data_IF_243708183976
#
_entry.id   IF_243708183976
#
_cell.length_a   1.000
_cell.length_b   1.000
_cell.length_c   1.000
_cell.angle_alpha   90.00
_cell.angle_beta   90.00
_cell.angle_gamma   90.00
#
_symmetry.space_group_name_H-M   'P 1'
#
loop_
_entity.id
_entity.type
_entity.pdbx_description
1 polymer ?
#
# COMPACT_ATOMS: atom_id res chain seq x y z
N UNK A 1 9.14 -11.43 5.46
CA UNK A 1 8.76 -10.83 4.70
C UNK A 1 7.03 -10.63 5.04
N UNK A 2 6.70 -9.22 4.46
CA UNK A 2 5.75 -9.14 4.93
C UNK A 2 4.70 -9.73 3.71
N UNK A 3 3.56 -9.88 3.94
CA UNK A 3 2.13 -10.48 3.18
C UNK A 3 1.33 -8.63 3.03
N UNK A 4 0.46 -9.36 1.95
CA UNK A 4 0.04 -8.12 1.78
C UNK A 4 -0.96 -7.26 3.19
N UNK A 5 -1.74 -8.13 3.99
CA UNK A 5 -2.19 -7.72 5.60
C UNK A 5 -1.25 -6.74 6.27
N UNK A 6 0.03 -7.15 5.89
CA UNK A 6 0.95 -6.31 6.89
C UNK A 6 1.43 -5.09 6.23
N UNK A 7 1.54 -5.20 4.77
CA UNK A 7 2.38 -3.79 3.93
C UNK A 7 0.57 -2.86 4.24
N UNK A 8 -0.81 -3.16 4.09
CA UNK A 8 -1.56 -2.30 4.27
C UNK A 8 -1.85 -1.55 5.80
N UNK A 9 -1.44 -2.82 6.89
CA UNK A 9 -1.71 -1.76 7.82
C UNK A 9 -0.55 -0.77 8.00
N UNK A 10 0.14 -1.05 7.78
CA UNK A 10 1.76 0.00 8.19
C UNK A 10 1.65 1.11 7.04
N UNK A 11 0.76 0.78 5.93
CA UNK A 11 0.52 2.60 4.94
C UNK A 11 -0.57 2.97 5.88
N UNK A 12 -1.34 2.47 6.24
CA UNK A 12 -2.45 3.03 7.05
C UNK A 12 -1.69 3.47 8.11
N UNK A 13 -0.53 3.02 9.09
CA UNK A 13 -0.42 3.88 9.94
C UNK A 13 0.48 4.61 9.53
N UNK A 14 1.84 4.87 8.78
CA UNK A 14 2.02 5.76 8.17
C UNK A 14 1.26 7.23 7.78
N UNK A 15 0.21 6.88 6.97
CA UNK A 15 -0.82 8.12 6.79
C UNK A 15 -1.49 8.41 7.54
N UNK A 16 -1.80 7.71 8.82
CA UNK A 16 -2.22 8.25 9.82
C UNK A 16 -1.20 9.00 10.45
N UNK A 17 -0.31 8.50 10.90
CA UNK A 17 0.83 9.51 11.31
C UNK A 17 1.38 11.06 11.08
N UNK A 18 1.46 11.09 9.80
CA UNK A 18 1.84 11.80 8.52
C UNK A 18 0.46 13.01 7.95
N UNK A 19 -0.67 12.49 8.05
CA UNK A 19 -1.65 13.44 8.06
C UNK A 19 -3.06 13.32 8.65
N UNK A 20 -3.54 14.79 8.79
CA UNK A 20 -5.28 14.55 9.59
C UNK A 20 -6.05 13.77 9.54
N UNK A 21 -6.18 13.35 10.50
CA UNK A 21 -7.43 12.17 10.17
C UNK A 21 -8.56 12.64 9.28
N UNK A 22 -8.81 13.35 9.46
CA UNK A 22 -9.79 14.29 8.52
C UNK A 22 -9.68 13.85 6.65
N UNK A 23 -8.37 13.97 6.32
CA UNK A 23 -7.94 13.86 4.96
C UNK A 23 -7.08 12.51 4.64
N UNK A 24 -7.92 11.29 5.74
CA UNK A 24 -7.55 10.05 5.50
C UNK A 24 -8.38 9.47 4.49
N UNK A 25 -8.37 8.68 3.38
CA UNK A 25 -8.95 8.24 2.83
C UNK A 25 -8.80 6.95 1.69
N UNK A 26 -9.85 6.23 1.48
CA UNK A 26 -9.00 5.07 0.35
C UNK A 26 -8.22 6.03 -0.52
N UNK A 27 -8.91 6.89 -0.94
CA UNK A 27 -8.09 7.36 -2.45
C UNK A 27 -6.53 7.91 -2.09
N UNK A 28 -6.43 8.33 -1.02
CA UNK A 28 -5.05 8.20 -0.20
C UNK A 28 -3.97 7.47 0.06
N UNK A 29 -4.90 6.11 0.63
CA UNK A 29 -4.36 5.03 0.74
C UNK A 29 -3.91 4.08 -0.82
N UNK A 30 -5.12 4.17 -1.43
CA UNK A 30 -4.40 4.01 -3.21
C UNK A 30 -3.06 4.23 -3.71
N UNK A 31 -3.38 5.80 -3.33
CA UNK A 31 -2.28 6.87 -4.10
C UNK A 31 -0.88 5.93 -3.20
N UNK A 32 -1.30 5.85 -1.69
CA UNK A 32 0.71 5.69 -1.24
C UNK A 32 0.95 4.16 -1.81
N UNK A 33 0.43 3.67 -1.77
CA UNK A 33 0.60 1.56 -1.87
C UNK A 33 0.94 1.84 -3.56
N UNK A 34 0.03 2.50 -4.75
CA UNK A 34 0.75 2.63 -5.78
C UNK A 34 1.94 3.08 -5.95
N UNK A 35 2.63 3.95 -4.83
CA UNK A 35 3.86 4.75 -4.74
C UNK A 35 4.76 3.91 -4.42
N UNK A 36 4.52 2.75 -3.57
CA UNK A 36 5.18 2.15 -2.38
C UNK A 36 5.70 0.92 -4.01
N UNK A 37 4.28 0.45 -4.84
CA UNK A 37 4.94 -0.98 -5.65
C UNK A 37 5.68 -0.18 -6.65
N UNK A 38 5.76 0.66 -6.75
CA UNK A 38 6.34 1.54 -8.35
C UNK A 38 7.93 1.43 -7.69
N UNK A 39 7.73 1.98 -6.36
CA UNK A 39 9.26 2.28 -5.88
C UNK A 39 9.55 0.70 -5.90
N UNK A 40 9.09 -0.44 -5.29
CA UNK A 40 9.43 -1.59 -5.10
C UNK A 40 10.34 -2.15 -6.12
N UNK A 41 9.23 -2.32 -7.04
CA UNK A 41 9.19 -2.73 -8.76
C UNK A 41 10.67 -1.96 -9.24
N UNK A 42 10.91 -0.88 -9.17
CA UNK A 42 12.33 -0.10 -9.50
C UNK A 42 13.33 -0.30 -8.87
N UNK A 43 13.55 -0.90 -7.49
CA UNK A 43 14.50 -1.13 -6.48
C UNK A 43 14.88 -2.40 -6.10
N UNK A 44 13.73 -3.04 -6.14
CA UNK A 44 13.58 -4.59 -4.89
C UNK A 44 14.04 -5.64 -6.53
N UNK A 45 14.68 -6.55 -6.08
CA UNK A 45 14.91 -7.62 -7.05
C UNK A 45 14.21 -9.23 -6.56
N UNK A 46 12.82 -8.79 -5.67
CA UNK A 46 12.44 -10.11 -5.12
C UNK A 46 11.11 -9.98 -6.22
N UNK A 47 10.76 -11.21 -6.86
CA UNK A 47 9.62 -10.96 -6.93
C UNK A 47 8.73 -10.85 -6.07
N UNK A 48 8.66 -11.73 -5.04
CA UNK A 48 7.37 -12.21 -4.31
C UNK A 48 7.30 -10.47 -3.28
N UNK A 49 8.48 -9.91 -3.04
CA UNK A 49 7.87 -8.68 -2.31
C UNK A 49 7.10 -7.60 -3.60
N UNK A 50 7.61 -7.41 -4.70
CA UNK A 50 7.17 -6.98 -5.70
C UNK A 50 5.62 -7.18 -5.69
N UNK A 51 4.98 -8.26 -5.68
CA UNK A 51 3.59 -8.96 -5.92
C UNK A 51 2.82 -8.87 -4.74
N UNK A 52 3.45 -8.78 -3.39
CA UNK A 52 2.76 -8.82 -2.13
C UNK A 52 2.47 -7.21 -1.93
N UNK A 53 3.15 -6.56 -2.98
CA UNK A 53 3.20 -4.73 -2.72
C UNK A 53 1.90 -4.66 -3.71
N UNK A 54 2.01 -5.62 -4.94
CA UNK A 54 0.81 -4.97 -5.93
C UNK A 54 -0.63 -5.94 -5.13
N UNK A 55 -0.29 -7.29 -4.70
CA UNK A 55 -1.87 -7.35 -4.03
C UNK A 55 -1.95 -6.79 -3.17
N UNK A 56 -1.43 -5.69 -2.66
CA UNK A 56 -1.87 -5.19 -1.35
C UNK A 56 -2.73 -3.78 -1.55
N UNK A 57 -2.22 -3.07 -3.29
CA UNK A 57 -2.39 -2.49 -3.74
C UNK A 57 -4.05 -2.91 -4.54
N UNK A 58 -4.44 -3.96 -5.10
CA UNK A 58 -5.14 -4.63 -5.82
C UNK A 58 -6.74 -4.86 -4.74
N UNK A 59 -5.90 -5.43 -3.50
CA UNK A 59 -6.61 -5.40 -2.39
C UNK A 59 -7.85 -4.31 -2.52
N UNK A 60 -6.80 -3.12 -1.97
CA UNK A 60 -7.96 -1.96 -2.11
C UNK A 60 -8.67 -1.29 -2.82
N UNK A 61 -7.56 -1.70 -4.13
CA UNK A 61 -8.57 -0.73 -4.97
C UNK A 61 -10.11 -1.60 -5.65
N UNK A 62 -9.90 -3.01 -5.08
CA UNK A 62 -11.14 -3.55 -5.71
C UNK A 62 -12.12 -4.20 -4.66
N UNK A 63 -11.49 -3.94 -3.36
CA UNK A 63 -12.74 -4.10 -2.12
C UNK A 63 -13.15 -3.10 -1.72
N UNK A 64 -14.35 -2.97 -2.76
CA UNK A 64 -15.50 -1.45 -2.15
C UNK A 64 -16.70 -2.13 -2.85
N UNK A 65 -17.21 -2.13 -1.60
CA UNK A 65 -18.88 -2.54 -2.01
C UNK A 65 -19.88 -1.53 -1.95
#
# INVERSE_FOLDING_TARGET
>A
MKDENAIIGEAIITLLSTQPREKFNRKNLEDYLRALYLQKYETSSSLEEIEAHLSALKSVMFRHK
#
